data_IF_881913579794
#
_entry.id   IF_881913579794
#
_cell.length_a   1.000
_cell.length_b   1.000
_cell.length_c   1.000
_cell.angle_alpha   90.00
_cell.angle_beta   90.00
_cell.angle_gamma   90.00
#
_symmetry.space_group_name_H-M   'P 1'
#
loop_
_entity.id
_entity.type
_entity.pdbx_description
1 polymer ?
#
# COMPACT_ATOMS: atom_id res chain seq x y z
N UNK A 1 -7.47 19.19 33.40
CA UNK A 1 -8.23 19.38 32.61
C UNK A 1 -8.26 19.94 31.39
N UNK A 2 -7.85 20.88 31.05
CA UNK A 2 -7.50 21.98 29.61
C UNK A 2 -6.52 21.24 29.04
N UNK A 3 -5.43 21.11 30.09
CA UNK A 3 -4.08 21.00 29.72
C UNK A 3 -3.67 19.53 29.43
N UNK A 4 -4.59 18.56 29.72
CA UNK A 4 -4.86 17.47 29.47
C UNK A 4 -5.27 16.99 28.13
N UNK A 5 -6.32 17.71 27.83
CA UNK A 5 -6.67 17.55 26.14
C UNK A 5 -6.25 18.14 25.12
N UNK A 6 -5.11 19.76 25.66
CA UNK A 6 -4.28 19.91 24.54
C UNK A 6 -3.37 18.82 24.43
N UNK A 7 -2.98 17.93 25.06
CA UNK A 7 -1.86 17.03 25.25
C UNK A 7 -2.26 15.63 24.28
N UNK A 8 -3.28 15.42 24.73
CA UNK A 8 -4.12 14.07 23.79
C UNK A 8 -4.57 15.05 22.50
N UNK A 9 -4.48 16.30 22.13
CA UNK A 9 -4.83 16.39 20.70
C UNK A 9 -3.14 16.78 20.08
N UNK A 10 -2.21 16.92 20.49
CA UNK A 10 -0.75 17.24 20.26
C UNK A 10 -0.98 15.62 19.66
N UNK A 11 -0.88 14.82 20.84
CA UNK A 11 -0.48 12.94 20.75
C UNK A 11 -1.22 12.14 19.45
N UNK A 12 -2.51 13.08 18.99
CA UNK A 12 -3.13 12.57 18.11
C UNK A 12 -2.97 13.25 16.96
N UNK A 13 -2.53 14.34 16.56
CA UNK A 13 -1.59 14.79 15.45
C UNK A 13 -0.16 14.15 15.02
N UNK A 14 0.37 13.95 16.19
CA UNK A 14 1.98 13.52 15.85
C UNK A 14 1.47 11.72 14.92
N UNK A 15 0.45 11.50 16.05
CA UNK A 15 0.08 9.84 15.45
C UNK A 15 -0.83 9.67 14.17
N UNK A 16 -1.59 10.64 13.86
CA UNK A 16 -2.29 11.38 11.97
C UNK A 16 -0.84 11.50 11.56
N UNK A 17 -0.06 12.08 11.47
CA UNK A 17 1.31 12.05 10.81
C UNK A 17 2.10 10.96 10.31
N UNK A 18 1.80 10.01 11.61
CA UNK A 18 2.68 8.62 11.07
C UNK A 18 1.67 7.04 10.23
N UNK A 19 0.64 7.79 11.23
CA UNK A 19 -0.12 6.83 10.20
C UNK A 19 -0.39 6.33 8.72
N UNK A 20 -0.30 7.47 8.28
CA UNK A 20 -0.67 7.70 6.86
C UNK A 20 0.75 7.43 5.76
N UNK A 21 1.93 6.73 6.79
CA UNK A 21 2.82 6.22 5.18
C UNK A 21 1.96 5.31 4.60
N UNK A 22 1.42 6.25 3.09
CA UNK A 22 1.00 5.54 2.53
C UNK A 22 1.93 4.27 1.91
N UNK A 23 1.13 2.90 1.65
CA UNK A 23 1.82 2.04 0.87
C UNK A 23 2.44 2.24 -0.37
N UNK A 24 3.35 3.10 -0.05
CA UNK A 24 4.24 3.15 -1.56
C UNK A 24 4.86 2.24 -1.89
N UNK A 25 4.96 0.99 -1.34
CA UNK A 25 5.93 -0.32 -1.19
C UNK A 25 4.86 -0.86 -2.45
N UNK A 26 3.79 -0.57 -2.46
CA UNK A 26 2.61 -1.45 -3.12
C UNK A 26 2.67 -0.77 -4.71
N UNK A 27 2.87 0.81 -4.90
CA UNK A 27 2.56 1.91 -5.78
C UNK A 27 3.78 2.07 -6.61
N UNK A 28 4.69 1.07 -6.13
CA UNK A 28 6.40 1.53 -7.07
C UNK A 28 6.17 1.50 -7.74
N UNK A 29 5.53 2.22 -8.93
CA UNK A 29 5.82 2.25 -10.28
C UNK A 29 7.28 2.54 -11.30
N UNK A 30 8.12 2.71 -10.85
CA UNK A 30 9.69 3.16 -11.03
C UNK A 30 10.60 2.00 -11.09
N UNK A 31 10.07 0.96 -10.17
CA UNK A 31 10.80 -0.92 -10.66
C UNK A 31 10.45 -1.12 -11.92
N UNK A 32 8.84 -0.62 -12.81
CA UNK A 32 8.82 -1.15 -14.50
C UNK A 32 9.96 -0.51 -14.70
N UNK A 33 10.48 0.72 -14.65
CA UNK A 33 11.42 1.30 -16.25
C UNK A 33 12.64 1.24 -16.22
N UNK A 34 12.98 0.22 -15.38
CA UNK A 34 14.10 -0.76 -15.71
C UNK A 34 14.44 -1.89 -16.63
N UNK A 35 12.96 -2.23 -16.44
CA UNK A 35 12.36 -3.47 -17.69
C UNK A 35 12.39 -2.85 -18.91
N UNK A 36 11.48 -1.60 -19.50
CA UNK A 36 11.65 -1.27 -20.11
C UNK A 36 13.11 -1.05 -21.48
N UNK A 37 13.57 -0.60 -20.45
CA UNK A 37 15.32 0.41 -20.59
C UNK A 37 16.15 -0.86 -20.91
N UNK A 38 15.71 -2.14 -20.36
CA UNK A 38 16.72 -3.50 -20.87
C UNK A 38 16.45 -3.93 -22.08
N UNK A 39 14.81 -4.06 -22.37
CA UNK A 39 14.87 -4.70 -23.38
C UNK A 39 15.48 -3.91 -24.81
N UNK A 40 15.01 -2.58 -24.59
CA UNK A 40 15.30 -1.67 -25.66
C UNK A 40 16.89 -1.90 -25.99
N UNK A 41 17.40 -2.17 -25.32
CA UNK A 41 18.99 -2.03 -24.96
C UNK A 41 19.26 -2.89 -25.87
N UNK A 42 20.11 -2.71 -27.50
CA UNK A 42 20.50 -3.57 -28.06
C UNK A 42 21.94 -4.16 -27.57
N UNK A 43 22.49 -3.66 -26.72
CA UNK A 43 24.25 -3.70 -26.54
C UNK A 43 23.98 -5.30 -25.32
N UNK A 44 22.67 -5.37 -25.30
CA UNK A 44 22.50 -6.87 -24.00
C UNK A 44 22.39 -8.05 -25.05
N UNK A 45 23.25 -9.29 -24.30
CA UNK A 45 22.72 -10.04 -24.68
C UNK A 45 20.87 -10.94 -24.86
N UNK A 46 20.02 -10.81 -26.09
CA UNK A 46 19.25 -12.04 -26.14
C UNK A 46 18.52 -12.74 -25.31
N UNK A 47 19.57 -13.69 -24.59
CA UNK A 47 19.34 -14.72 -23.35
C UNK A 47 19.21 -13.94 -21.86
N UNK A 48 20.14 -12.19 -21.91
CA UNK A 48 19.51 -11.70 -21.05
C UNK A 48 18.21 -11.06 -20.67
N UNK A 49 17.86 -10.77 -22.11
CA UNK A 49 16.66 -9.99 -21.94
C UNK A 49 15.16 -10.66 -21.98
N UNK A 50 15.59 -12.24 -22.77
CA UNK A 50 14.34 -12.90 -22.09
C UNK A 50 14.55 -13.43 -21.08
N UNK A 51 15.82 -13.71 -19.93
CA UNK A 51 15.34 -13.99 -18.67
C UNK A 51 14.65 -12.95 -17.66
N UNK A 52 15.64 -11.59 -18.50
CA UNK A 52 14.54 -10.35 -17.54
C UNK A 52 13.14 -10.28 -17.41
N UNK A 53 12.89 -10.61 -19.28
CA UNK A 53 11.28 -10.78 -19.04
C UNK A 53 10.52 -11.68 -18.36
N UNK A 54 11.31 -12.89 -18.26
CA UNK A 54 10.88 -14.44 -17.85
C UNK A 54 10.70 -13.96 -15.95
N UNK A 55 11.65 -13.01 -15.55
CA UNK A 55 11.84 -12.40 -13.70
C UNK A 55 10.31 -11.24 -13.69
N UNK A 56 10.00 -10.38 -14.66
CA UNK A 56 9.13 -9.59 -14.71
C UNK A 56 8.01 -10.25 -14.23
N UNK A 57 7.73 -11.35 -15.49
CA UNK A 57 6.19 -12.42 -15.54
C UNK A 57 6.13 -12.76 -14.42
N UNK A 58 7.18 -13.49 -13.26
CA UNK A 58 6.99 -13.99 -12.47
C UNK A 58 6.84 -13.04 -10.98
N UNK A 59 7.49 -11.99 -10.89
CA UNK A 59 6.90 -10.90 -10.22
C UNK A 59 5.99 -10.39 -10.19
N UNK A 60 4.65 -10.25 -11.70
CA UNK A 60 3.72 -10.03 -11.19
C UNK A 60 2.96 -10.78 -10.79
N UNK A 61 2.75 -12.27 -11.57
CA UNK A 61 2.63 -13.23 -10.68
C UNK A 61 2.04 -13.16 -8.83
N UNK A 62 3.55 -12.78 -8.65
CA UNK A 62 3.27 -12.62 -7.53
C UNK A 62 2.86 -11.73 -6.20
N UNK A 63 2.82 -10.40 -7.16
CA UNK A 63 2.41 -9.24 -6.83
C UNK A 63 0.90 -9.65 -6.17
N UNK A 64 0.49 -10.26 -7.56
CA UNK A 64 -1.13 -10.71 -7.57
C UNK A 64 -1.47 -10.94 -6.18
N UNK A 65 -0.72 -12.25 -6.43
CA UNK A 65 -0.83 -13.53 -5.01
C UNK A 65 -0.79 -12.54 -3.74
N UNK A 66 0.02 -11.87 -3.24
CA UNK A 66 0.22 -10.95 -2.22
C UNK A 66 -0.46 -9.99 -2.09
N UNK A 67 -1.09 -9.49 -3.08
CA UNK A 67 -2.27 -8.27 -2.39
C UNK A 67 -3.42 -9.28 -2.44
N UNK A 68 -3.65 -10.55 -2.94
CA UNK A 68 -5.13 -10.91 -2.76
C UNK A 68 -5.18 -11.58 -1.10
N UNK A 69 -4.10 -11.72 -0.87
CA UNK A 69 -3.36 -12.68 0.46
C UNK A 69 -3.75 -11.36 1.83
N UNK A 70 -3.23 -9.79 1.09
CA UNK A 70 -3.37 -8.86 1.70
C UNK A 70 -4.44 -8.12 2.38
N UNK A 71 -5.02 -8.66 1.47
CA UNK A 71 -6.80 -7.97 1.61
C UNK A 71 -7.47 -8.75 2.03
N UNK A 72 -7.16 -10.14 2.17
CA UNK A 72 -7.74 -11.14 2.70
C UNK A 72 -7.93 -11.49 4.35
N UNK A 73 -6.60 -11.10 4.70
CA UNK A 73 -5.82 -11.03 5.79
C UNK A 73 -5.83 -9.88 6.82
N UNK A 74 -5.86 -8.53 6.08
CA UNK A 74 -5.56 -7.20 6.43
C UNK A 74 -6.66 -6.32 5.67
N UNK A 75 -7.81 -6.21 5.70
CA UNK A 75 -9.02 -5.56 4.77
C UNK A 75 -8.89 -4.53 5.10
N UNK A 76 -8.26 -3.93 6.28
CA UNK A 76 -8.37 -2.61 6.93
C UNK A 76 -7.39 -2.02 6.46
N UNK A 77 -6.65 -2.32 5.68
CA UNK A 77 -5.00 -1.86 5.56
C UNK A 77 -5.28 -0.58 4.42
N UNK A 78 -6.68 -0.76 3.40
CA UNK A 78 -6.76 0.08 2.41
C UNK A 78 -7.70 0.79 2.58
N UNK A 79 -8.27 0.74 4.08
CA UNK A 79 -9.79 1.79 4.06
C UNK A 79 -8.72 2.88 4.51
N UNK A 80 -9.90 3.76 4.35
CA UNK A 80 -9.21 5.26 4.94
C UNK A 80 -9.68 5.00 6.52
N UNK A 81 -9.46 6.24 7.27
CA UNK A 81 -9.45 5.59 8.78
C UNK A 81 -11.33 6.50 9.30
N UNK A 82 -11.70 7.27 7.79
CA UNK A 82 -13.10 7.26 7.85
C UNK A 82 -14.08 6.09 8.19
N UNK A 83 -13.75 5.45 6.48
CA UNK A 83 -14.38 3.61 6.61
C UNK A 83 -14.16 2.65 7.07
N UNK A 84 -13.43 2.78 8.12
CA UNK A 84 -12.73 1.85 9.34
C UNK A 84 -13.49 1.92 10.66
N UNK A 85 -13.54 3.22 10.57
CA UNK A 85 -14.46 4.01 12.11
C UNK A 85 -16.22 3.50 11.50
N UNK A 86 -16.61 3.70 10.18
CA UNK A 86 -17.78 3.55 10.00
C UNK A 86 -17.42 2.34 10.22
N UNK A 87 -17.44 1.44 9.48
CA UNK A 87 -17.03 0.01 9.52
C UNK A 87 -17.23 -0.65 10.98
N UNK A 88 -16.78 -0.38 11.92
CA UNK A 88 -16.48 -0.88 13.26
C UNK A 88 -17.80 -0.62 13.97
N UNK A 89 -18.22 0.74 14.09
CA UNK A 89 -19.67 1.43 14.52
C UNK A 89 -20.76 0.37 13.98
N UNK A 90 -20.96 0.27 12.82
CA UNK A 90 -21.83 -0.85 12.44
C UNK A 90 -22.28 -1.97 12.24
N UNK A 91 -20.63 -2.35 12.97
CA UNK A 91 -20.67 -3.68 13.23
C UNK A 91 -21.25 -4.02 14.94
N UNK A 92 -21.52 -2.99 15.70
CA UNK A 92 -22.07 -2.90 16.93
C UNK A 92 -23.10 -2.43 16.90
N UNK A 93 -23.83 -1.97 15.70
CA UNK A 93 -25.21 -0.97 15.49
C UNK A 93 -25.54 0.43 15.71
N UNK A 94 -24.33 0.86 15.53
CA UNK A 94 -24.12 2.61 15.57
C UNK A 94 -23.62 2.73 14.39
N UNK A 95 -24.30 4.38 14.32
CA UNK A 95 -24.50 5.21 13.03
C UNK A 95 -23.16 5.84 12.99
N UNK A 96 -22.44 6.59 12.24
CA UNK A 96 -21.29 7.72 12.15
C UNK A 96 -21.73 8.70 11.59
N UNK A 97 -22.00 10.31 11.97
CA UNK A 97 -22.13 10.87 11.36
C UNK A 97 -20.84 11.89 9.85
N UNK A 98 -21.73 11.78 9.09
CA UNK A 98 -20.97 12.65 8.35
C UNK A 98 -20.19 13.65 8.29
#
# INVERSE_FOLDING_TARGET
ELQDIKEIDNKLADLSKKAFQNHEELQNKESFNGIVDNVANDKLPEAYKLNNLNNVHQYLQNQREYFDLLTRYNPGLLMSQSENVSKTANRVGLEVPN
#
